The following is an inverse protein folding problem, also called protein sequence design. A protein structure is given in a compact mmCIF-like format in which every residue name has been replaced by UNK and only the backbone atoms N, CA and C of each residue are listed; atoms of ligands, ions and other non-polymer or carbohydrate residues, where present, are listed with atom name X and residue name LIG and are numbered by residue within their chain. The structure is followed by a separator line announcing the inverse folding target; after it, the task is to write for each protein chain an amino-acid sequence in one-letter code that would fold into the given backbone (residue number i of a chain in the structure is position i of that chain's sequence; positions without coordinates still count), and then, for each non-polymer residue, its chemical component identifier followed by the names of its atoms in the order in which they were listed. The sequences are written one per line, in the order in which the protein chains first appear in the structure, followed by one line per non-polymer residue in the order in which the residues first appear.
data_IF_292322306217
#
_entry.id   IF_292322306217
#
_cell.length_a   1.000
_cell.length_b   1.000
_cell.length_c   1.000
_cell.angle_alpha   90.00
_cell.angle_beta   90.00
_cell.angle_gamma   90.00
#
_symmetry.space_group_name_H-M   'P 1'
#
loop_
_entity.id
_entity.type
_entity.pdbx_description
1 polymer ?
#
# COMPACT_ATOMS: atom_id res chain seq x y z
N UNK A 1 5.66 -27.45 5.18
CA UNK A 1 4.72 -26.51 5.87
C UNK A 1 5.48 -25.21 5.80
N UNK A 2 4.64 -24.04 5.60
CA UNK A 2 4.75 -22.45 5.48
C UNK A 2 4.08 -21.86 6.62
N UNK A 3 4.13 -21.34 8.02
CA UNK A 3 3.62 -20.71 8.96
C UNK A 3 4.08 -19.14 8.26
N UNK A 4 2.88 -18.51 8.42
CA UNK A 4 3.35 -16.81 8.52
C UNK A 4 2.68 -15.94 9.88
N UNK A 5 3.37 -15.41 10.40
CA UNK A 5 2.78 -14.63 11.77
C UNK A 5 3.18 -13.30 10.98
N UNK A 6 1.93 -12.44 11.44
CA UNK A 6 1.78 -11.43 11.16
C UNK A 6 2.03 -10.48 12.72
N UNK A 7 2.33 -9.69 13.27
CA UNK A 7 3.12 -8.88 14.40
C UNK A 7 3.28 -7.31 14.14
N UNK A 8 2.38 -6.82 14.98
CA UNK A 8 1.82 -5.29 15.16
C UNK A 8 3.15 -4.51 15.58
N UNK A 9 3.56 -4.68 16.72
CA UNK A 9 4.37 -4.20 17.09
C UNK A 9 6.20 -4.87 16.89
N UNK A 10 6.78 -3.84 16.28
CA UNK A 10 8.13 -4.40 16.05
C UNK A 10 8.89 -4.86 17.19
N UNK A 11 8.85 -4.22 18.35
CA UNK A 11 9.67 -4.09 19.44
C UNK A 11 9.17 -5.55 20.06
N UNK A 12 7.98 -6.25 19.70
CA UNK A 12 7.91 -7.85 20.54
C UNK A 12 8.37 -8.55 19.30
N UNK A 13 8.72 -8.03 17.96
CA UNK A 13 8.70 -9.40 16.88
C UNK A 13 10.39 -9.26 17.42
N UNK A 14 11.07 -8.81 17.90
CA UNK A 14 12.69 -8.90 18.03
C UNK A 14 12.51 -10.22 19.02
N UNK A 15 12.04 -10.28 20.17
CA UNK A 15 12.15 -11.42 20.78
C UNK A 15 11.63 -12.78 20.51
N UNK A 16 10.23 -12.34 19.76
CA UNK A 16 10.03 -13.86 19.10
C UNK A 16 11.05 -14.06 18.03
N UNK A 17 11.22 -13.52 17.18
CA UNK A 17 12.46 -14.14 16.40
C UNK A 17 13.81 -14.60 17.25
N UNK A 18 13.76 -14.41 18.58
CA UNK A 18 14.89 -15.02 19.09
C UNK A 18 14.51 -16.14 19.55
N UNK A 19 13.55 -16.81 20.68
CA UNK A 19 12.54 -17.51 21.03
C UNK A 19 12.46 -18.81 19.81
N UNK A 20 12.34 -18.22 18.36
CA UNK A 20 12.24 -18.75 17.36
C UNK A 20 13.62 -20.00 16.60
N UNK A 21 14.87 -18.98 17.08
CA UNK A 21 16.13 -19.45 16.84
C UNK A 21 16.45 -20.24 17.70
N UNK A 22 16.11 -20.41 18.80
CA UNK A 22 16.57 -21.67 20.15
C UNK A 22 15.64 -22.64 19.56
N UNK A 23 14.94 -23.31 18.31
CA UNK A 23 14.13 -24.02 18.55
C UNK A 23 14.65 -25.13 17.67
N UNK A 24 14.93 -26.18 18.10
CA UNK A 24 16.02 -26.82 16.56
C UNK A 24 15.49 -27.36 15.24
N UNK A 25 14.02 -27.46 15.26
CA UNK A 25 13.53 -28.08 13.99
C UNK A 25 13.44 -26.73 13.38
N UNK A 26 13.63 -25.23 13.23
CA UNK A 26 13.30 -24.50 12.92
C UNK A 26 14.48 -24.10 11.49
N UNK A 27 14.41 -24.13 10.77
CA UNK A 27 15.75 -24.25 9.42
C UNK A 27 15.90 -22.74 9.07
N UNK A 28 14.59 -21.96 8.79
CA UNK A 28 14.66 -20.51 8.74
C UNK A 28 13.47 -19.66 8.65
N UNK A 29 13.97 -18.39 9.14
CA UNK A 29 13.14 -17.36 9.48
C UNK A 29 13.46 -16.58 8.35
N UNK A 30 12.07 -15.67 7.90
CA UNK A 30 12.07 -14.88 6.93
C UNK A 30 11.30 -14.16 7.38
N UNK A 31 12.24 -12.38 8.05
CA UNK A 31 11.32 -11.13 8.07
C UNK A 31 11.40 -10.36 6.44
N UNK A 32 9.95 -10.26 6.42
CA UNK A 32 9.53 -9.63 5.53
C UNK A 32 8.73 -8.18 5.76
N UNK A 33 9.36 -7.38 5.75
CA UNK A 33 9.32 -5.84 6.20
C UNK A 33 8.16 -5.66 5.00
N UNK A 34 7.11 -5.01 5.26
CA UNK A 34 6.26 -4.31 4.30
C UNK A 34 6.55 -2.85 4.74
N UNK A 35 7.23 -2.66 3.47
CA UNK A 35 7.57 -1.54 3.30
C UNK A 35 6.29 -0.33 3.10
N UNK A 36 5.46 0.58 3.55
CA UNK A 36 4.47 0.96 3.83
C UNK A 36 4.33 2.04 2.20
N UNK A 37 3.64 1.23 1.15
CA UNK A 37 3.93 1.82 0.30
C UNK A 37 3.41 3.07 0.49
N UNK A 38 4.20 4.43 0.83
CA UNK A 38 3.41 5.84 0.46
C UNK A 38 2.73 5.93 0.08
N UNK A 39 1.30 6.56 0.29
CA UNK A 39 0.16 6.66 -0.22
C UNK A 39 0.67 7.23 -1.69
N UNK A 40 -0.19 7.10 -2.57
CA UNK A 40 0.59 7.78 -3.76
C UNK A 40 0.01 9.08 -4.04
N UNK A 41 1.54 9.77 -4.62
CA UNK A 41 1.06 11.41 -4.22
C UNK A 41 0.02 11.49 -5.54
N UNK A 42 -1.17 11.56 -5.41
CA UNK A 42 -2.13 12.00 -6.62
C UNK A 42 -1.31 13.40 -7.35
N UNK A 43 -1.11 13.94 -6.68
CA UNK A 43 -0.52 15.86 -7.22
C UNK A 43 0.63 15.30 -8.05
N UNK A 44 1.57 14.13 -8.13
CA UNK A 44 2.35 13.67 -8.69
C UNK A 44 1.81 13.12 -10.33
N UNK A 45 0.49 12.47 -10.31
CA UNK A 45 0.14 12.41 -11.67
C UNK A 45 -0.70 13.31 -11.87
N UNK A 46 -1.35 14.41 -11.55
CA UNK A 46 -2.05 15.68 -12.39
C UNK A 46 -1.01 16.04 -13.27
N UNK A 47 0.01 15.93 -12.93
CA UNK A 47 1.15 16.79 -14.49
C UNK A 47 0.44 17.02 -15.79
N UNK A 48 -0.32 15.95 -16.55
CA UNK A 48 -1.09 16.14 -17.64
C UNK A 48 -2.38 17.08 -17.47
N UNK A 49 -2.48 17.39 -16.64
CA UNK A 49 -3.57 18.14 -16.32
C UNK A 49 -3.64 19.39 -15.89
N UNK A 50 -2.40 20.03 -15.39
CA UNK A 50 -2.33 21.22 -14.97
C UNK A 50 -1.83 22.28 -15.46
N UNK A 51 -1.76 22.27 -16.85
CA UNK A 51 -1.77 23.23 -18.07
C UNK A 51 -3.33 23.34 -17.99
N UNK A 52 -4.25 22.65 -18.04
CA UNK A 52 -5.86 22.25 -18.94
C UNK A 52 -6.30 23.46 -17.22
N UNK A 53 -7.33 24.18 -17.99
CA UNK A 53 -8.10 25.32 -17.17
C UNK A 53 -9.51 24.40 -17.59
N UNK A 54 -9.65 23.40 -16.86
CA UNK A 54 -10.75 22.19 -16.92
C UNK A 54 -11.45 22.20 -15.14
N UNK A 55 -12.86 22.72 -15.24
CA UNK A 55 -13.32 22.88 -14.01
C UNK A 55 -13.91 21.55 -13.38
N UNK A 56 -14.33 21.29 -12.51
CA UNK A 56 -14.93 20.37 -11.92
C UNK A 56 -16.32 20.22 -12.69
N UNK A 57 -16.99 21.32 -13.15
CA UNK A 57 -18.22 21.30 -13.77
C UNK A 57 -17.97 20.42 -15.08
N UNK A 58 -16.94 21.41 -15.70
CA UNK A 58 -17.22 20.79 -17.18
C UNK A 58 -16.76 19.36 -17.27
N UNK A 59 -15.88 18.75 -16.27
CA UNK A 59 -15.53 17.22 -15.81
C UNK A 59 -17.28 16.29 -15.90
N UNK A 60 -18.03 17.20 -14.99
CA UNK A 60 -18.84 16.50 -14.44
C UNK A 60 -20.09 16.85 -16.02
N UNK A 61 -20.14 18.10 -16.77
CA UNK A 61 -20.78 17.88 -17.70
C UNK A 61 -20.41 16.98 -19.10
N UNK A 62 -19.07 16.27 -19.21
CA UNK A 62 -18.33 15.53 -19.94
C UNK A 62 -18.91 13.81 -19.42
N UNK A 63 -18.73 13.91 -18.59
CA UNK A 63 -18.70 12.45 -17.73
C UNK A 63 -20.03 12.05 -17.93
N UNK A 64 -21.24 13.13 -17.49
CA UNK A 64 -22.33 12.44 -17.63
C UNK A 64 -23.42 13.31 -18.22
N UNK A 65 -22.64 13.18 -19.87
CA UNK A 65 -23.60 14.60 -20.62
C UNK A 65 -24.83 12.94 -20.83
N UNK A 66 -25.94 13.53 -20.51
CA UNK A 66 -27.33 12.59 -20.70
C UNK A 66 -27.48 12.25 -22.19
N UNK A 67 -27.28 10.97 -22.44
CA UNK A 67 -27.88 10.54 -24.16
C UNK A 67 -29.00 11.03 -24.05
N UNK A 68 -29.50 12.83 -24.52
CA UNK A 68 -30.66 12.75 -25.22
C UNK A 68 -30.05 13.64 -26.38
N UNK A 69 -30.64 12.20 -27.39
CA UNK A 69 -31.56 12.20 -28.49
C UNK A 69 -31.46 11.26 -29.22
#
# INVERSE_FOLDING_TARGET
MKIVIDISDERKAQYLIDILKDIPYINSIQVKEERKKGKPDFNSVFGIWKDKNITLEEIRKKAWAKTEK
#
